data_IF_855288152626
#
_entry.id   IF_855288152626
#
_cell.length_a   1.000
_cell.length_b   1.000
_cell.length_c   1.000
_cell.angle_alpha   90.00
_cell.angle_beta   90.00
_cell.angle_gamma   90.00
#
_symmetry.space_group_name_H-M   'P 1'
#
loop_
_entity.id
_entity.type
_entity.pdbx_description
1 polymer ?
#
# COMPACT_ATOMS: atom_id res chain seq x y z
N UNK A 1 22.08 -4.88 17.84
CA UNK A 1 22.27 -5.48 15.81
C UNK A 1 21.79 -4.49 15.03
N UNK A 2 22.52 -3.89 14.31
CA UNK A 2 21.83 -2.85 13.55
C UNK A 2 21.57 -3.89 11.79
N UNK A 3 20.27 -3.72 11.81
CA UNK A 3 19.58 -4.16 10.74
C UNK A 3 18.91 -3.09 9.63
N UNK A 4 20.15 -2.76 8.98
CA UNK A 4 20.10 -1.65 7.68
C UNK A 4 19.12 -2.22 7.00
N UNK A 5 17.97 -1.34 6.14
CA UNK A 5 17.10 -1.84 5.49
C UNK A 5 17.64 -1.02 3.84
N UNK A 6 17.67 -2.07 3.12
CA UNK A 6 18.62 -2.11 1.95
C UNK A 6 16.97 -3.06 0.70
N UNK A 7 17.67 -2.68 -0.47
CA UNK A 7 16.86 -2.84 -1.38
C UNK A 7 16.89 -4.53 -1.66
N UNK A 8 18.16 -5.35 -0.97
CA UNK A 8 18.55 -6.72 -0.93
C UNK A 8 17.65 -7.36 0.18
N UNK A 9 17.60 -6.66 1.50
CA UNK A 9 16.65 -7.40 2.31
C UNK A 9 15.45 -6.70 3.04
N UNK A 10 14.81 -5.78 1.76
CA UNK A 10 13.57 -5.38 1.73
C UNK A 10 12.74 -6.12 1.90
N UNK A 11 12.92 -7.16 1.25
CA UNK A 11 11.83 -8.45 0.90
C UNK A 11 11.18 -9.25 2.10
N UNK A 12 12.45 -9.12 2.70
CA UNK A 12 12.00 -9.65 4.37
C UNK A 12 10.83 -9.36 5.28
N UNK A 13 10.66 -7.32 4.83
CA UNK A 13 9.90 -6.41 5.38
C UNK A 13 8.12 -6.46 4.78
N UNK A 14 8.37 -7.11 3.47
CA UNK A 14 6.99 -6.46 2.70
C UNK A 14 5.50 -7.45 3.11
N UNK A 15 6.53 -8.90 3.52
CA UNK A 15 4.56 -9.34 3.60
C UNK A 15 4.27 -9.35 4.89
N UNK A 16 4.77 -9.09 6.12
CA UNK A 16 4.49 -8.10 7.04
C UNK A 16 3.74 -7.10 7.33
N UNK A 17 4.19 -6.39 6.30
CA UNK A 17 3.44 -4.86 6.28
C UNK A 17 2.37 -4.94 5.41
N UNK A 18 2.43 -5.74 4.42
CA UNK A 18 1.80 -6.16 3.53
C UNK A 18 0.25 -6.63 3.51
N UNK A 19 0.63 -7.82 4.55
CA UNK A 19 -0.36 -8.34 5.77
C UNK A 19 -1.29 -7.14 6.21
N UNK A 20 -0.72 -6.56 6.93
CA UNK A 20 -1.42 -5.93 7.72
C UNK A 20 -2.16 -4.71 7.26
N UNK A 21 -1.67 -4.35 6.29
CA UNK A 21 -2.19 -2.92 5.18
C UNK A 21 -3.69 -3.50 4.99
N UNK A 22 -3.20 -4.64 4.05
CA UNK A 22 -4.42 -5.73 3.52
C UNK A 22 -5.30 -6.10 4.59
N UNK A 23 -5.06 -6.56 5.53
CA UNK A 23 -6.35 -7.07 6.67
C UNK A 23 -6.83 -5.52 6.84
N UNK A 24 -6.56 -4.03 7.28
CA UNK A 24 -7.33 -3.50 7.58
C UNK A 24 -7.93 -2.90 6.36
N UNK A 25 -7.39 -3.23 5.16
CA UNK A 25 -8.29 -2.51 3.45
C UNK A 25 -9.48 -3.61 3.86
N UNK A 26 -9.47 -5.28 3.96
CA UNK A 26 -10.00 -5.63 3.84
C UNK A 26 -11.07 -5.85 4.65
N UNK A 27 -10.90 -5.41 6.14
CA UNK A 27 -12.08 -5.41 7.43
C UNK A 27 -12.44 -4.32 6.66
N UNK A 28 -12.11 -2.97 6.35
CA UNK A 28 -13.09 -2.00 6.33
C UNK A 28 -13.77 -1.31 5.24
N UNK A 29 -13.60 -2.15 3.95
CA UNK A 29 -14.75 -2.66 3.11
C UNK A 29 -15.00 -3.37 2.46
N UNK A 30 -15.03 -4.28 3.59
CA UNK A 30 -15.63 -5.84 4.03
C UNK A 30 -15.86 -7.06 2.42
N UNK A 31 -14.75 -6.61 2.61
CA UNK A 31 -14.14 -7.90 1.49
C UNK A 31 -13.26 -8.60 1.37
N UNK A 32 -13.28 -9.35 0.69
CA UNK A 32 -12.34 -10.68 1.27
C UNK A 32 -11.07 -10.50 1.00
N UNK A 33 -10.37 -11.04 1.68
CA UNK A 33 -8.95 -10.98 1.97
C UNK A 33 -8.07 -11.22 0.79
N UNK A 34 -8.46 -11.68 -0.32
CA UNK A 34 -7.80 -12.09 -1.51
C UNK A 34 -7.96 -11.02 -2.16
N UNK A 35 -8.71 -10.47 -2.34
CA UNK A 35 -9.04 -9.83 -3.24
C UNK A 35 -8.83 -8.25 -2.73
N UNK A 36 -8.01 -7.63 -1.57
CA UNK A 36 -7.67 -6.52 -1.04
C UNK A 36 -6.56 -7.02 -1.10
N UNK A 37 -5.83 -8.12 -1.19
CA UNK A 37 -4.28 -8.33 -1.86
C UNK A 37 -4.29 -8.08 -2.85
N UNK A 38 -5.09 -8.72 -3.80
CA UNK A 38 -4.61 -8.39 -5.38
C UNK A 38 -5.11 -6.55 -5.42
N UNK A 39 -5.94 -6.30 -4.90
CA UNK A 39 -6.28 -4.40 -5.10
C UNK A 39 -4.78 -3.91 -4.95
N UNK A 40 -4.25 -4.36 -3.23
CA UNK A 40 -2.83 -3.83 -3.28
C UNK A 40 -1.52 -4.06 -3.78
N UNK A 41 -1.76 -5.23 -4.75
CA UNK A 41 -0.82 -5.37 -5.21
C UNK A 41 -0.31 -4.43 -6.25
N UNK A 42 -1.53 -4.09 -6.84
CA UNK A 42 -1.51 -3.46 -8.00
C UNK A 42 -1.87 -2.06 -7.83
N UNK A 43 -1.51 -1.95 -6.86
CA UNK A 43 -1.46 -0.72 -6.30
C UNK A 43 0.59 0.29 -6.21
N UNK A 44 -0.07 1.53 -6.96
CA UNK A 44 0.93 2.47 -6.59
C UNK A 44 1.79 2.78 -5.36
N UNK A 45 0.91 2.69 -4.28
CA UNK A 45 1.47 2.33 -2.75
C UNK A 45 2.28 1.17 -2.66
N UNK A 46 2.06 0.07 -3.16
CA UNK A 46 2.66 -1.04 -2.70
C UNK A 46 3.92 -0.91 -3.98
N UNK A 47 3.85 -0.45 -5.13
CA UNK A 47 5.03 -0.07 -5.73
C UNK A 47 6.22 0.86 -5.15
N UNK A 48 5.82 1.63 -4.28
CA UNK A 48 6.62 2.65 -3.50
C UNK A 48 7.03 1.72 -2.71
N UNK A 49 6.00 0.84 -1.53
CA UNK A 49 6.69 0.19 -0.59
C UNK A 49 8.27 -0.48 -0.49
N UNK A 50 7.62 -1.37 -2.37
CA UNK A 50 8.63 -2.62 -2.45
C UNK A 50 10.22 -1.61 -2.84
N UNK A 51 9.92 -0.34 -3.35
CA UNK A 51 11.01 0.34 -3.14
C UNK A 51 12.00 1.28 -2.28
N UNK A 52 12.95 0.79 -2.40
CA UNK A 52 13.60 0.99 -0.51
C UNK A 52 14.01 2.24 -0.72
N UNK A 53 14.39 3.07 -1.49
CA UNK A 53 14.35 4.74 -2.03
C UNK A 53 13.43 5.07 -1.46
N UNK A 54 12.00 4.91 -1.65
CA UNK A 54 10.86 5.47 -1.26
C UNK A 54 10.75 6.08 0.52
N UNK A 55 11.24 4.70 0.97
CA UNK A 55 10.87 4.97 2.34
C UNK A 55 9.92 4.56 3.05
N UNK A 56 9.02 4.32 2.66
CA UNK A 56 7.65 3.71 2.99
C UNK A 56 7.91 2.72 3.79
N UNK A 57 8.65 1.86 3.37
CA UNK A 57 8.70 0.71 4.60
C UNK A 57 8.87 1.26 5.96
N UNK A 58 9.74 2.13 6.44
CA UNK A 58 9.65 2.85 7.64
C UNK A 58 8.46 3.06 7.99
N UNK A 59 7.13 3.25 7.26
CA UNK A 59 5.93 3.55 7.83
C UNK A 59 4.79 2.38 8.49
N UNK A 60 4.35 2.45 9.89
CA UNK A 60 3.73 1.52 10.15
C UNK A 60 2.10 1.30 9.40
N UNK A 61 1.84 0.04 9.52
CA UNK A 61 0.50 -0.66 8.66
C UNK A 61 -0.34 0.70 8.33
N UNK A 62 -0.72 1.38 9.38
CA UNK A 62 -2.04 2.35 9.62
C UNK A 62 -1.87 3.58 8.65
N UNK A 63 -0.07 4.07 8.73
CA UNK A 63 0.58 4.86 8.04
C UNK A 63 0.01 4.49 6.84
N UNK A 64 0.78 3.32 6.36
CA UNK A 64 1.18 2.73 4.94
C UNK A 64 -0.53 2.55 4.37
N UNK A 65 -1.52 2.76 5.61
CA UNK A 65 -3.53 2.16 4.58
C UNK A 65 -3.56 3.71 4.55
N UNK A 66 -3.24 4.85 5.07
CA UNK A 66 -3.50 6.22 5.10
C UNK A 66 -2.69 6.44 3.53
N UNK A 67 -1.79 5.74 3.26
CA UNK A 67 -1.24 6.27 1.61
C UNK A 67 -1.97 5.82 0.59
N UNK A 68 -2.34 4.47 0.53
CA UNK A 68 -2.84 3.83 -0.38
C UNK A 68 -4.68 4.27 -0.07
N UNK A 69 -5.33 4.48 1.09
CA UNK A 69 -6.59 5.24 0.91
C UNK A 69 -6.26 6.53 -0.11
N UNK A 70 -5.56 7.38 0.37
CA UNK A 70 -5.33 8.83 -0.43
C UNK A 70 -4.91 8.17 -1.80
N UNK A 71 -4.45 6.48 -2.39
CA UNK A 71 -3.94 7.02 -3.90
C UNK A 71 -5.24 6.89 -4.46
N UNK A 72 -6.14 6.10 -3.57
CA UNK A 72 -7.82 5.28 -4.08
C UNK A 72 -8.14 6.72 -4.08
N UNK A 73 -8.13 7.76 -3.11
CA UNK A 73 -9.01 8.43 -3.47
C UNK A 73 -8.92 9.80 -4.46
N UNK A 74 -7.49 9.61 -4.96
CA UNK A 74 -6.84 10.34 -5.95
C UNK A 74 -7.53 10.09 -7.16
N UNK A 75 -7.36 8.97 -7.43
CA UNK A 75 -7.94 7.93 -8.67
C UNK A 75 -9.43 8.23 -8.44
N UNK A 76 -10.10 7.90 -7.50
CA UNK A 76 -11.70 8.59 -7.88
C UNK A 76 -12.12 10.20 -8.19
N UNK A 77 -11.32 10.97 -7.85
CA UNK A 77 -11.36 12.37 -8.07
C UNK A 77 -10.69 12.73 -9.07
N UNK A 78 -9.55 12.02 -9.80
CA UNK A 78 -9.55 12.28 -11.13
C UNK A 78 -10.75 11.31 -12.11
N UNK A 79 -11.71 10.64 -11.98
CA UNK A 79 -12.13 10.04 -12.69
C UNK A 79 -13.17 11.25 -12.71
N UNK A 80 -14.07 11.39 -11.29
CA UNK A 80 -14.59 11.88 -10.90
C UNK A 80 -14.72 13.48 -11.37
N UNK A 81 -13.55 14.31 -11.95
CA UNK A 81 -13.02 15.25 -12.32
C UNK A 81 -12.91 15.67 -13.88
N UNK A 82 -12.96 14.28 -14.10
CA UNK A 82 -13.07 14.10 -15.72
C UNK A 82 -13.53 15.32 -16.39
N UNK A 83 -13.28 16.16 -17.05
CA UNK A 83 -14.14 16.96 -17.92
C UNK A 83 -14.97 16.31 -18.97
N UNK A 84 -16.42 16.70 -18.60
CA UNK A 84 -17.32 16.31 -19.36
C UNK A 84 -17.29 16.68 -19.92
N UNK A 85 -16.67 16.18 -21.37
CA UNK A 85 -16.69 16.76 -22.32
C UNK A 85 -17.75 16.57 -23.29
#
# INVERSE_FOLDING_TARGET
MNLEVTDKNLYLLLPGKVSRVVQIYAHEYNIPLLEALKRFYLSDTYKRLADETTKLWHYGAVALYQEFMDELKQRENIKGNQPVQ
#
